data_IF_340964820965
#
_entry.id   IF_340964820965
#
_cell.length_a   1.000
_cell.length_b   1.000
_cell.length_c   1.000
_cell.angle_alpha   90.00
_cell.angle_beta   90.00
_cell.angle_gamma   90.00
#
_symmetry.space_group_name_H-M   'P 1'
#
loop_
_entity.id
_entity.type
_entity.pdbx_description
1 polymer ?
#
# COMPACT_ATOMS: atom_id res chain seq x y z
N UNK A 1 20.05 -36.16 -38.21
CA UNK A 1 19.81 -36.11 -36.98
C UNK A 1 20.16 -37.36 -36.09
N UNK A 2 20.49 -37.06 -35.06
CA UNK A 2 20.98 -37.71 -33.91
C UNK A 2 19.40 -37.64 -32.98
N UNK A 3 19.33 -39.09 -32.79
CA UNK A 3 18.27 -38.99 -31.74
C UNK A 3 18.92 -39.69 -30.03
N UNK A 4 19.17 -38.60 -29.56
CA UNK A 4 19.69 -38.70 -28.05
C UNK A 4 18.35 -39.37 -26.91
N UNK A 5 19.03 -40.55 -26.99
CA UNK A 5 18.15 -41.84 -25.77
C UNK A 5 18.39 -41.05 -24.52
N UNK A 6 17.63 -40.85 -23.76
CA UNK A 6 17.33 -40.95 -22.54
C UNK A 6 17.13 -42.29 -21.63
N UNK A 7 18.21 -42.59 -20.65
CA UNK A 7 18.47 -44.08 -20.05
C UNK A 7 17.67 -43.56 -18.77
N UNK A 8 16.59 -44.13 -18.21
CA UNK A 8 16.19 -44.20 -16.88
C UNK A 8 16.60 -44.56 -15.62
N UNK A 9 17.13 -43.87 -14.96
CA UNK A 9 17.92 -43.95 -13.70
C UNK A 9 16.86 -44.58 -12.49
N UNK A 10 17.12 -46.12 -12.10
CA UNK A 10 16.22 -46.37 -11.52
C UNK A 10 15.99 -45.69 -9.78
N UNK A 11 15.06 -45.30 -9.08
CA UNK A 11 14.82 -45.09 -7.63
C UNK A 11 15.18 -45.82 -6.90
N UNK A 12 15.80 -46.19 -6.05
CA UNK A 12 16.24 -47.32 -4.43
C UNK A 12 14.99 -46.48 -3.46
N UNK A 13 14.13 -47.72 -3.66
CA UNK A 13 13.40 -47.29 -2.08
C UNK A 13 13.99 -47.63 -0.72
N UNK A 14 14.29 -46.25 -0.09
CA UNK A 14 15.12 -47.06 1.18
C UNK A 14 13.65 -46.06 1.77
N UNK A 15 12.87 -47.88 2.78
CA UNK A 15 12.11 -47.60 3.63
C UNK A 15 12.74 -46.98 4.91
N UNK A 16 12.14 -46.12 5.69
CA UNK A 16 12.61 -45.54 6.48
C UNK A 16 11.07 -45.42 7.97
N UNK A 17 11.22 -46.67 8.99
CA UNK A 17 10.57 -46.86 9.74
C UNK A 17 10.18 -45.43 10.54
N UNK A 18 8.82 -45.37 10.44
CA UNK A 18 8.13 -44.69 11.43
C UNK A 18 7.76 -44.50 12.38
N UNK A 19 8.53 -43.92 13.56
CA UNK A 19 8.30 -44.41 15.25
C UNK A 19 7.08 -43.48 15.45
N UNK A 20 6.19 -43.91 15.99
CA UNK A 20 4.84 -43.35 16.24
C UNK A 20 5.24 -42.87 17.48
N UNK A 21 5.13 -41.44 17.43
CA UNK A 21 5.01 -40.36 18.68
C UNK A 21 3.71 -40.10 19.25
N UNK A 22 3.25 -40.31 20.17
CA UNK A 22 1.92 -40.53 20.70
C UNK A 22 1.60 -39.26 20.88
N UNK A 23 0.86 -38.29 20.28
CA UNK A 23 0.01 -37.07 20.86
C UNK A 23 -0.43 -36.50 21.88
N UNK A 24 0.17 -35.81 23.02
CA UNK A 24 -0.75 -35.61 23.87
C UNK A 24 -1.44 -34.09 23.42
N UNK A 25 -3.03 -34.71 23.59
CA UNK A 25 -3.90 -33.70 23.38
C UNK A 25 -4.16 -32.63 24.34
N UNK A 26 -3.07 -31.64 24.65
CA UNK A 26 -3.22 -30.32 25.21
C UNK A 26 -3.95 -29.19 23.87
N UNK A 27 -5.83 -29.06 24.10
CA UNK A 27 -6.33 -28.11 23.88
C UNK A 27 -5.57 -26.77 24.59
N UNK A 28 -5.23 -26.02 24.44
CA UNK A 28 -4.45 -24.42 25.00
C UNK A 28 -5.55 -23.57 24.41
N UNK A 29 -6.79 -23.27 24.72
CA UNK A 29 -7.60 -22.31 24.61
C UNK A 29 -6.72 -20.98 23.91
N UNK A 30 -6.82 -20.74 23.45
CA UNK A 30 -6.50 -19.51 22.38
C UNK A 30 -7.58 -18.45 22.36
N UNK A 31 -8.34 -18.15 22.82
CA UNK A 31 -9.04 -16.87 23.13
C UNK A 31 -7.93 -15.74 23.37
N UNK A 32 -7.22 -15.47 22.13
CA UNK A 32 -6.80 -13.80 22.52
C UNK A 32 -7.41 -12.64 22.14
N UNK A 33 -7.78 -12.47 23.86
CA UNK A 33 -8.46 -10.98 23.66
C UNK A 33 -7.21 -9.92 22.67
N UNK A 34 -8.53 -9.10 21.77
CA UNK A 34 -7.58 -8.08 21.88
C UNK A 34 -6.90 -7.01 22.32
N UNK A 35 -5.65 -7.31 22.44
CA UNK A 35 -4.94 -6.85 23.76
C UNK A 35 -4.28 -5.45 22.98
N UNK A 36 -4.43 -4.55 24.05
CA UNK A 36 -3.74 -3.32 23.13
C UNK A 36 -2.38 -3.56 22.73
N UNK A 37 -2.11 -3.74 21.06
CA UNK A 37 -0.75 -3.74 20.41
C UNK A 37 0.10 -2.79 21.33
N UNK A 38 1.16 -3.25 21.62
CA UNK A 38 2.41 -2.46 22.70
C UNK A 38 2.35 -1.47 21.34
N UNK A 39 2.97 0.09 22.37
CA UNK A 39 3.36 0.81 21.29
C UNK A 39 4.69 0.63 20.87
N UNK A 40 4.79 0.40 19.86
CA UNK A 40 6.28 0.08 18.82
C UNK A 40 6.94 1.68 18.93
N UNK A 41 7.98 1.45 19.50
CA UNK A 41 8.47 3.34 19.25
C UNK A 41 9.34 3.53 18.14
N UNK A 42 8.01 4.19 17.11
CA UNK A 42 8.36 4.70 16.08
C UNK A 42 9.56 5.87 16.06
N UNK A 43 10.26 4.91 15.20
CA UNK A 43 11.72 5.85 15.24
C UNK A 43 12.03 6.33 13.84
N UNK A 44 11.40 7.55 13.26
CA UNK A 44 11.67 8.14 12.12
C UNK A 44 13.25 8.34 11.73
N UNK A 45 14.02 8.35 11.05
CA UNK A 45 15.48 8.93 10.15
C UNK A 45 14.78 9.56 9.02
N UNK A 46 15.30 11.22 9.44
CA UNK A 46 14.94 11.55 8.32
C UNK A 46 15.55 11.34 6.83
N UNK A 47 16.58 10.77 6.84
CA UNK A 47 17.55 10.68 5.70
C UNK A 47 17.03 9.50 5.03
N UNK A 48 16.08 8.44 5.89
CA UNK A 48 15.86 6.87 5.27
C UNK A 48 14.69 6.76 5.02
N UNK A 49 13.57 7.68 5.60
CA UNK A 49 12.16 7.45 6.03
C UNK A 49 11.57 8.66 5.01
N UNK A 50 10.97 8.35 4.17
CA UNK A 50 10.16 9.13 3.26
C UNK A 50 8.58 8.61 3.31
N UNK A 51 7.10 9.95 3.54
CA UNK A 51 6.06 9.47 3.36
C UNK A 51 5.86 9.27 1.84
N UNK A 52 4.64 7.94 1.32
CA UNK A 52 4.09 8.01 0.08
C UNK A 52 2.60 8.26 0.07
N UNK A 53 2.67 9.10 -0.46
CA UNK A 53 0.93 9.37 -0.99
C UNK A 53 0.43 8.56 -1.98
N UNK A 54 -0.25 8.19 -2.34
CA UNK A 54 -1.08 7.28 -3.51
C UNK A 54 -2.50 7.74 -3.81
N UNK A 55 -2.60 8.11 -4.83
CA UNK A 55 -3.80 7.58 -5.73
C UNK A 55 -4.94 9.12 -5.30
N UNK A 56 -4.23 10.40 -4.83
CA UNK A 56 -5.15 11.68 -3.68
C UNK A 56 -6.03 12.17 -4.69
N UNK A 57 -6.21 11.51 -5.97
CA UNK A 57 -7.20 12.67 -6.62
C UNK A 57 -8.63 12.57 -6.20
N UNK A 58 -9.00 13.95 -7.11
CA UNK A 58 -10.42 14.05 -6.63
C UNK A 58 -12.11 13.05 -7.11
N UNK A 59 -11.49 11.84 -8.02
CA UNK A 59 -12.26 11.11 -8.56
C UNK A 59 -12.84 10.07 -6.89
N UNK A 60 -11.62 10.30 -6.15
CA UNK A 60 -11.34 9.13 -4.89
C UNK A 60 -11.80 9.81 -3.68
N UNK A 61 -11.29 10.80 -3.46
CA UNK A 61 -11.35 11.77 -2.31
C UNK A 61 -12.18 13.05 -2.05
N UNK A 62 -12.66 13.33 -3.30
CA UNK A 62 -13.86 14.45 -3.06
C UNK A 62 -14.89 14.30 -3.72
N UNK A 63 -16.04 14.94 -2.86
CA UNK A 63 -17.54 15.16 -3.04
C UNK A 63 -17.62 15.66 -5.17
N UNK A 64 -18.30 14.25 -5.15
CA UNK A 64 -18.74 14.80 -6.94
C UNK A 64 -17.37 13.64 -7.92
N UNK A 65 -16.48 12.88 -7.24
CA UNK A 65 -15.87 12.23 -7.76
C UNK A 65 -16.09 11.20 -8.11
N UNK A 66 -15.83 10.21 -9.42
CA UNK A 66 -16.71 8.99 -9.51
C UNK A 66 -16.63 7.79 -8.83
N UNK A 67 -15.84 8.20 -7.70
CA UNK A 67 -15.76 6.74 -6.62
C UNK A 67 -16.05 7.11 -5.26
N UNK A 68 -15.95 8.55 -5.15
CA UNK A 68 -16.43 8.61 -3.89
C UNK A 68 -17.90 8.52 -3.29
N UNK A 69 -19.00 8.24 -3.79
CA UNK A 69 -20.11 7.72 -3.48
C UNK A 69 -20.10 6.43 -2.65
N UNK A 70 -19.05 5.38 -3.37
CA UNK A 70 -18.67 3.96 -2.68
C UNK A 70 -17.54 3.83 -1.58
N UNK A 71 -17.27 5.20 -1.63
CA UNK A 71 -15.89 4.97 -0.29
C UNK A 71 -16.37 6.25 0.99
N UNK A 72 -17.27 6.68 0.58
CA UNK A 72 -18.01 7.63 1.60
C UNK A 72 -18.42 7.77 2.39
N UNK A 73 -18.97 6.50 2.83
CA UNK A 73 -19.86 6.08 4.24
C UNK A 73 -18.11 5.47 5.17
N UNK A 74 -17.28 4.90 4.46
CA UNK A 74 -16.18 4.27 5.16
C UNK A 74 -15.15 5.78 5.56
N UNK A 75 -14.67 6.33 4.42
CA UNK A 75 -13.65 7.50 4.52
C UNK A 75 -14.18 8.24 5.72
N UNK A 76 -15.45 8.37 5.66
CA UNK A 76 -15.83 9.80 6.84
C UNK A 76 -16.03 9.23 8.28
N UNK A 77 -16.36 7.79 7.88
CA UNK A 77 -16.27 6.82 9.45
C UNK A 77 -15.04 7.21 10.44
N UNK A 78 -14.05 7.57 9.32
CA UNK A 78 -12.97 6.86 10.23
C UNK A 78 -11.98 8.49 10.02
N UNK A 79 -11.89 9.69 9.61
CA UNK A 79 -11.83 10.44 9.23
C UNK A 79 -10.79 10.57 8.16
N UNK A 80 -10.88 10.12 7.03
CA UNK A 80 -9.40 9.14 6.47
C UNK A 80 -8.72 10.51 5.47
N UNK A 81 -9.99 11.15 5.32
CA UNK A 81 -9.30 12.50 4.48
C UNK A 81 -8.73 13.74 5.17
N UNK A 82 -9.04 13.56 6.32
CA UNK A 82 -8.32 14.62 7.40
C UNK A 82 -6.95 14.16 8.11
N UNK A 83 -7.21 13.18 8.31
CA UNK A 83 -6.22 12.37 8.57
C UNK A 83 -4.59 11.88 8.19
N UNK A 84 -5.31 11.48 6.49
CA UNK A 84 -4.21 11.92 5.46
C UNK A 84 -3.49 13.02 4.91
N UNK A 85 -4.17 14.07 5.28
CA UNK A 85 -3.95 15.82 5.42
C UNK A 85 -3.17 15.78 6.60
N UNK A 86 -3.37 15.36 7.41
CA UNK A 86 -2.53 15.91 8.69
C UNK A 86 -1.16 14.86 8.54
N UNK A 87 -1.14 13.64 8.03
CA UNK A 87 -0.03 13.11 8.30
C UNK A 87 0.96 13.72 7.47
N UNK A 88 0.28 14.26 5.76
CA UNK A 88 0.83 14.88 4.84
C UNK A 88 1.82 15.60 5.47
N UNK A 89 0.92 16.61 6.24
CA UNK A 89 1.47 18.02 6.86
C UNK A 89 2.39 18.04 7.86
N UNK A 90 2.48 16.81 8.82
CA UNK A 90 3.38 16.82 9.40
C UNK A 90 4.79 15.92 8.59
N UNK A 91 4.59 15.37 8.10
CA UNK A 91 5.94 14.56 7.30
C UNK A 91 6.56 16.15 6.36
N UNK A 92 5.71 17.24 5.78
CA UNK A 92 6.59 18.19 5.37
C UNK A 92 7.27 19.10 6.53
N UNK A 93 6.14 19.11 7.53
CA UNK A 93 7.18 20.20 8.53
C UNK A 93 7.97 19.37 9.28
N UNK A 94 8.59 18.21 9.64
CA UNK A 94 9.40 16.88 9.69
C UNK A 94 10.41 17.29 8.52
N UNK A 95 10.05 17.59 7.51
CA UNK A 95 11.21 17.47 6.75
C UNK A 95 11.18 16.07 5.73
N UNK A 96 10.39 15.74 5.77
CA UNK A 96 10.41 14.07 5.38
C UNK A 96 10.21 14.19 3.79
N UNK A 97 11.13 13.42 3.15
CA UNK A 97 11.03 13.21 2.13
C UNK A 97 9.44 12.77 1.40
N UNK A 98 8.68 13.44 0.63
CA UNK A 98 7.31 13.08 0.27
C UNK A 98 7.59 12.77 -1.54
N UNK A 99 7.05 11.67 -1.53
CA UNK A 99 6.95 10.59 -2.67
C UNK A 99 5.27 10.63 -2.74
N UNK A 100 4.78 10.94 -4.43
CA UNK A 100 3.83 10.14 -4.93
C UNK A 100 3.68 9.25 -5.63
N UNK A 101 3.17 8.25 -5.84
CA UNK A 101 2.77 7.16 -6.43
C UNK A 101 1.02 7.42 -7.19
N UNK A 102 0.55 7.78 -8.36
CA UNK A 102 -0.24 8.20 -8.67
C UNK A 102 -1.02 7.31 -10.25
N UNK A 103 -1.70 6.91 -9.86
CA UNK A 103 -2.47 5.91 -11.45
C UNK A 103 -2.85 6.58 -12.46
N UNK A 104 -2.31 6.08 -13.36
CA UNK A 104 -2.74 6.61 -14.92
C UNK A 104 -4.00 7.35 -15.06
N UNK A 105 -3.70 8.37 -15.71
CA UNK A 105 -5.10 9.30 -16.20
C UNK A 105 -6.05 8.80 -17.02
N UNK A 106 -6.79 8.14 -17.43
CA UNK A 106 -7.46 7.76 -18.59
C UNK A 106 -6.82 8.64 -19.90
N UNK A 107 -6.49 8.53 -20.88
CA UNK A 107 -7.06 8.99 -22.30
C UNK A 107 -7.64 8.12 -23.41
N UNK A 108 -8.26 9.19 -24.39
CA UNK A 108 -9.22 7.97 -25.32
C UNK A 108 -8.08 7.60 -25.65
N UNK A 109 -8.17 6.32 -26.39
CA UNK A 109 -7.34 4.87 -27.00
C UNK A 109 -6.44 4.23 -25.97
N UNK A 110 -6.16 4.36 -24.48
CA UNK A 110 -5.95 3.91 -23.53
C UNK A 110 -6.93 2.81 -23.39
N UNK A 111 -5.96 1.18 -23.16
CA UNK A 111 -6.68 -0.51 -23.03
C UNK A 111 -7.38 -0.71 -24.20
N UNK A 112 -7.72 0.14 -25.66
CA UNK A 112 -8.23 -0.16 -26.37
C UNK A 112 -7.45 -1.49 -27.77
N UNK A 113 -6.12 -1.17 -26.95
CA UNK A 113 -5.05 -2.40 -27.89
C UNK A 113 -4.64 -3.64 -26.91
N UNK A 114 -5.28 -3.56 -25.72
CA UNK A 114 -4.64 -4.97 -24.74
C UNK A 114 -5.31 -6.14 -25.18
N UNK A 115 -4.73 -7.10 -25.48
CA UNK A 115 -5.32 -8.33 -25.26
C UNK A 115 -6.08 -8.40 -24.01
N UNK A 116 -5.43 -8.64 -23.04
CA UNK A 116 -5.57 -9.07 -21.71
C UNK A 116 -5.81 -7.74 -20.61
N UNK A 117 -6.49 -7.70 -20.36
CA UNK A 117 -7.03 -6.56 -19.12
C UNK A 117 -7.81 -7.65 -18.06
N UNK A 118 -6.99 -7.08 -16.98
CA UNK A 118 -7.67 -7.28 -15.54
C UNK A 118 -8.92 -6.67 -15.19
N UNK A 119 -10.08 -7.18 -14.46
CA UNK A 119 -11.48 -6.66 -14.18
C UNK A 119 -11.19 -5.42 -13.35
N UNK A 120 -10.09 -5.39 -12.54
CA UNK A 120 -9.90 -3.69 -12.02
C UNK A 120 -9.75 -2.86 -12.86
N UNK A 121 -8.96 -2.89 -13.82
CA UNK A 121 -8.43 -2.37 -15.16
C UNK A 121 -9.93 -2.13 -16.18
N UNK A 122 -10.50 -3.19 -16.20
CA UNK A 122 -11.74 -2.78 -17.20
C UNK A 122 -12.62 -1.83 -16.20
N UNK A 123 -13.02 -2.11 -15.56
CA UNK A 123 -14.01 -0.95 -14.66
C UNK A 123 -13.44 0.48 -14.19
N UNK A 124 -11.91 0.64 -14.38
CA UNK A 124 -11.34 1.82 -13.96
C UNK A 124 -11.78 2.46 -15.98
N UNK A 125 -11.17 1.72 -16.97
CA UNK A 125 -11.53 1.99 -18.39
C UNK A 125 -13.12 2.35 -18.73
N UNK A 126 -13.65 1.62 -17.97
CA UNK A 126 -15.35 2.11 -18.39
C UNK A 126 -15.92 2.85 -17.58
N UNK A 127 -15.73 3.52 -16.53
CA UNK A 127 -15.99 4.54 -15.75
C UNK A 127 -14.81 5.69 -16.13
N UNK A 128 -13.56 5.59 -16.95
CA UNK A 128 -13.03 6.72 -17.65
C UNK A 128 -12.35 7.05 -15.93
N UNK A 129 -12.16 6.14 -15.25
CA UNK A 129 -11.62 6.38 -13.69
C UNK A 129 -10.17 7.55 -13.60
N UNK A 130 -9.96 9.15 -13.07
CA UNK A 130 -9.11 9.95 -13.46
C UNK A 130 -8.63 10.44 -14.89
N UNK A 131 -9.89 10.94 -15.31
CA UNK A 131 -10.11 11.06 -16.94
C UNK A 131 -9.43 12.27 -16.71
N UNK A 132 -7.85 12.28 -17.52
CA UNK A 132 -6.93 13.36 -17.88
C UNK A 132 -7.47 14.54 -18.28
N UNK A 133 -7.06 15.81 -17.85
CA UNK A 133 -7.54 17.23 -18.28
C UNK A 133 -9.19 17.00 -17.78
N UNK A 134 -10.07 16.61 -16.87
CA UNK A 134 -10.81 16.46 -16.01
C UNK A 134 -10.50 16.96 -14.76
N UNK A 135 -11.24 17.46 -13.15
CA UNK A 135 -11.49 17.60 -12.66
C UNK A 135 -10.86 16.50 -11.60
N UNK A 136 -11.94 15.34 -12.12
CA UNK A 136 -11.76 14.35 -11.45
C UNK A 136 -10.30 13.46 -11.42
N UNK A 137 -9.83 13.78 -12.47
CA UNK A 137 -8.43 13.13 -12.71
C UNK A 137 -7.65 14.14 -12.41
N UNK A 138 -7.56 15.40 -11.91
CA UNK A 138 -6.86 16.23 -11.01
C UNK A 138 -6.62 15.50 -9.65
N UNK A 139 -5.35 15.60 -9.09
CA UNK A 139 -5.08 15.74 -7.60
C UNK A 139 -5.83 16.56 -6.69
N UNK A 140 -5.89 16.28 -5.57
CA UNK A 140 -6.99 17.07 -4.33
C UNK A 140 -5.83 18.09 -4.33
N UNK A 141 -6.52 19.31 -4.22
CA UNK A 141 -5.57 20.58 -4.11
C UNK A 141 -5.08 20.53 -2.80
N UNK A 142 -5.27 20.21 -1.90
CA UNK A 142 -4.79 20.02 -0.33
C UNK A 142 -3.33 18.95 -0.45
N UNK A 143 -3.24 18.08 -1.12
CA UNK A 143 -2.53 17.52 -1.25
C UNK A 143 -1.50 17.47 -2.56
N UNK A 144 -2.17 18.40 -3.56
CA UNK A 144 -0.92 19.03 -4.59
C UNK A 144 0.86 18.55 -3.92
N UNK A 145 1.61 18.00 -4.88
CA UNK A 145 3.11 18.04 -4.90
C UNK A 145 3.38 19.11 -4.68
N UNK A 146 4.29 19.84 -3.37
CA UNK A 146 5.01 20.84 -3.71
C UNK A 146 6.28 21.03 -4.61
N UNK A 147 6.95 22.01 -4.73
CA UNK A 147 8.60 21.81 -5.07
C UNK A 147 9.42 21.20 -4.43
N UNK A 148 10.07 20.03 -5.02
CA UNK A 148 10.80 19.25 -4.54
C UNK A 148 11.03 18.04 -3.84
N UNK A 149 9.07 17.81 -3.87
CA UNK A 149 8.43 16.34 -3.68
C UNK A 149 8.76 15.57 -4.84
N UNK A 150 8.17 14.40 -4.93
CA UNK A 150 9.01 13.19 -5.97
C UNK A 150 7.37 12.78 -6.48
N UNK A 151 7.31 13.03 -7.43
CA UNK A 151 6.07 12.30 -8.36
C UNK A 151 6.94 11.19 -9.24
N UNK A 152 6.44 9.81 -9.04
CA UNK A 152 6.97 8.48 -9.70
C UNK A 152 5.89 8.52 -11.38
N UNK A 153 6.40 8.03 -12.20
CA UNK A 153 5.49 7.30 -12.94
C UNK A 153 4.42 6.98 -12.61
N UNK A 154 3.04 7.35 -13.80
CA UNK A 154 2.11 6.86 -13.10
C UNK A 154 1.80 5.36 -13.24
N UNK A 155 1.25 4.62 -12.36
CA UNK A 155 0.84 3.07 -12.01
C UNK A 155 -0.37 2.54 -12.97
N UNK A 156 -0.41 1.79 -14.18
CA UNK A 156 -1.42 0.72 -14.64
C UNK A 156 -2.11 0.24 -14.03
N UNK A 157 -1.75 -0.33 -12.57
CA UNK A 157 -2.46 -1.02 -12.28
C UNK A 157 -2.85 -1.14 -10.46
N UNK A 158 -2.58 -1.79 -9.54
CA UNK A 158 -2.83 -1.32 -8.06
C UNK A 158 -1.36 -1.34 -7.66
N UNK A 159 -0.09 -1.60 -8.05
CA UNK A 159 0.88 -1.38 -7.20
C UNK A 159 1.38 -0.19 -7.46
N UNK A 160 2.12 0.76 -7.00
CA UNK A 160 2.82 1.79 -7.15
C UNK A 160 4.11 2.24 -7.61
N UNK A 161 4.82 0.42 -7.42
CA UNK A 161 5.79 -0.06 -7.80
C UNK A 161 5.94 -0.25 -9.22
N UNK A 162 4.49 -0.86 -9.54
CA UNK A 162 5.01 -2.72 -11.02
C UNK A 162 4.86 -1.81 -12.07
N UNK A 163 5.79 -1.45 -12.64
CA UNK A 163 6.42 -0.80 -14.05
C UNK A 163 6.02 0.85 -13.65
N UNK A 164 6.74 1.41 -12.47
CA UNK A 164 6.99 2.48 -12.92
C UNK A 164 8.45 2.91 -12.01
N UNK A 165 9.02 3.85 -11.93
CA UNK A 165 10.29 4.58 -11.51
C UNK A 165 9.98 4.89 -9.97
N UNK A 166 9.35 4.37 -9.46
CA UNK A 166 9.45 4.97 -7.68
C UNK A 166 10.37 3.70 -7.14
N UNK A 167 10.18 2.32 -7.37
CA UNK A 167 11.52 2.14 -6.90
C UNK A 167 13.04 2.49 -6.70
N UNK A 168 13.10 2.90 -8.27
CA UNK A 168 15.04 4.00 -8.91
C UNK A 168 15.05 5.13 -7.72
N UNK A 169 13.50 5.98 -7.86
CA UNK A 169 13.39 7.10 -7.03
C UNK A 169 13.62 7.02 -5.55
N UNK A 170 13.19 6.02 -4.81
CA UNK A 170 13.18 5.84 -3.71
C UNK A 170 15.29 5.45 -3.28
N UNK A 171 15.40 4.76 -3.98
CA UNK A 171 17.10 4.06 -4.04
C UNK A 171 17.52 5.17 -4.08
N UNK A 172 17.77 6.04 -5.08
CA UNK A 172 18.59 7.21 -5.29
C UNK A 172 18.49 8.38 -4.23
N UNK A 173 17.15 8.45 -3.97
CA UNK A 173 17.20 9.52 -2.13
C UNK A 173 17.41 8.46 -1.00
N UNK A 174 18.03 7.41 -0.91
CA UNK A 174 18.43 6.45 -0.09
C UNK A 174 17.22 6.20 0.79
N UNK A 175 15.92 6.16 0.74
CA UNK A 175 14.85 5.63 1.18
C UNK A 175 14.97 3.99 1.30
N UNK A 176 14.58 3.67 2.85
CA UNK A 176 14.49 2.11 3.24
C UNK A 176 13.21 2.04 3.87
N UNK A 177 12.45 3.30 4.58
CA UNK A 177 11.28 3.10 5.54
C UNK A 177 10.45 3.96 4.67
N UNK A 178 8.84 3.26 4.56
CA UNK A 178 7.62 4.31 4.18
C UNK A 178 6.65 4.25 5.24
N UNK A 179 6.19 5.57 5.12
CA UNK A 179 4.95 5.80 5.88
C UNK A 179 3.72 5.55 4.57
N UNK A 180 2.58 5.02 4.57
CA UNK A 180 1.98 5.09 3.59
C UNK A 180 0.79 5.76 3.95
N UNK A 181 0.09 6.43 3.36
CA UNK A 181 -1.59 6.89 3.15
C UNK A 181 -2.03 6.78 2.13
N UNK A 182 -3.25 6.48 1.97
CA UNK A 182 -3.81 5.92 0.67
C UNK A 182 -4.93 5.53 0.32
N UNK A 183 -6.19 5.84 -0.23
CA UNK A 183 -6.69 4.51 -1.33
C UNK A 183 -7.18 3.99 -1.96
N UNK A 184 -7.18 2.51 -2.32
CA UNK A 184 -8.27 2.01 -1.30
C UNK A 184 -7.36 0.83 -1.06
N UNK A 185 -7.73 0.39 0.49
CA UNK A 185 -7.10 -0.84 1.24
C UNK A 185 -6.58 -1.91 0.68
N UNK A 186 -7.85 -2.59 -0.16
CA UNK A 186 -7.79 -3.96 -0.23
C UNK A 186 -6.68 -3.98 -1.68
N UNK A 187 -6.78 -3.04 -2.32
CA UNK A 187 -6.24 -2.72 -3.72
C UNK A 187 -4.86 -2.29 -3.60
N UNK A 188 -4.83 -1.14 -4.04
CA UNK A 188 -3.59 -0.21 -4.30
C UNK A 188 -2.98 -0.21 -2.86
N UNK A 189 -3.17 0.30 -1.95
CA UNK A 189 -2.51 -0.15 -0.55
C UNK A 189 -1.77 -1.06 -0.19
N UNK A 190 -2.76 -2.66 -0.25
CA UNK A 190 -2.01 -3.80 -0.05
C UNK A 190 -0.99 -4.21 -1.21
N UNK A 191 -1.35 -3.81 -2.34
CA UNK A 191 -0.16 -4.13 -3.71
C UNK A 191 0.63 -3.47 -3.43
N UNK A 192 0.90 -2.20 -3.07
CA UNK A 192 2.01 -1.31 -2.81
C UNK A 192 3.18 -1.44 -1.52
N UNK A 193 2.42 -1.86 -0.60
CA UNK A 193 2.61 -2.42 0.70
C UNK A 193 3.57 -3.82 0.34
N UNK A 194 3.01 -4.97 -0.14
CA UNK A 194 3.84 -6.34 -0.66
C UNK A 194 4.44 -5.53 -1.44
N UNK A 195 4.74 -5.15 -2.16
CA UNK A 195 5.86 -4.96 -3.55
C UNK A 195 6.54 -4.43 -2.90
N UNK A 196 6.62 -2.96 -1.79
CA UNK A 196 7.41 -2.31 -1.00
C UNK A 196 8.36 -3.35 0.21
N UNK A 197 7.59 -4.12 1.10
CA UNK A 197 8.09 -5.24 1.72
C UNK A 197 9.62 -6.03 0.23
N UNK A 198 8.59 -6.55 -0.50
CA UNK A 198 9.37 -7.36 -1.64
C UNK A 198 10.57 -6.75 -1.72
N UNK A 199 10.59 -5.37 -2.42
CA UNK A 199 11.97 -4.94 -2.63
C UNK A 199 13.16 -4.33 -1.51
N UNK A 200 12.35 -5.04 0.04
CA UNK A 200 13.36 -4.61 1.48
C UNK A 200 12.67 -3.15 1.87
N UNK A 201 11.98 -2.61 1.67
CA UNK A 201 11.58 -1.39 2.10
C UNK A 201 10.92 -1.63 3.80
N UNK A 202 11.35 -0.90 5.12
CA UNK A 202 10.10 -1.09 6.14
C UNK A 202 9.28 -0.34 5.51
N UNK A 203 7.69 -1.22 5.99
CA UNK A 203 6.62 -0.18 5.89
C UNK A 203 5.94 -0.27 6.70
N UNK A 204 5.38 1.23 7.25
CA UNK A 204 4.61 1.78 8.41
C UNK A 204 2.49 2.19 7.64
N UNK A 205 2.12 1.20 7.44
CA UNK A 205 0.58 1.43 7.42
C UNK A 205 0.01 2.32 8.19
N UNK A 206 -0.52 3.48 7.78
CA UNK A 206 -1.61 4.70 8.88
C UNK A 206 -2.82 4.13 8.38
N UNK A 207 -3.67 3.54 9.54
CA UNK A 207 -4.65 2.89 9.01
C UNK A 207 -5.82 3.69 9.56
N UNK A 208 -6.13 4.60 9.76
CA UNK A 208 -7.11 5.41 9.49
C UNK A 208 -7.27 7.03 8.94
N UNK A 209 -5.42 6.51 7.68
CA UNK A 209 -5.16 7.57 7.05
C UNK A 209 -5.30 6.66 5.64
N UNK A 210 -6.59 6.33 5.64
CA UNK A 210 -6.88 5.06 4.65
C UNK A 210 -8.75 4.47 4.62
N UNK A 211 -9.45 4.29 3.50
CA UNK A 211 -10.57 3.68 3.63
C UNK A 211 -10.84 2.58 2.31
N UNK A 212 -11.76 2.22 2.65
CA UNK A 212 -12.48 0.79 1.10
C UNK A 212 -13.82 1.32 1.03
N UNK A 213 -14.18 0.06 0.26
CA UNK A 213 -15.50 -0.08 0.28
C UNK A 213 -16.49 -0.27 0.99
N UNK A 214 -16.32 -1.20 1.43
CA UNK A 214 -16.65 -1.54 3.27
C UNK A 214 -16.32 -2.06 3.87
N UNK A 215 -16.42 -2.03 5.34
CA UNK A 215 -15.75 -2.33 6.52
C UNK A 215 -14.99 -3.71 5.94
N UNK A 216 -15.77 -5.01 5.33
CA UNK A 216 -15.26 -6.18 5.64
C UNK A 216 -14.06 -6.14 4.65
N UNK A 217 -14.38 -5.27 3.38
CA UNK A 217 -12.87 -4.98 2.57
C UNK A 217 -11.88 -4.31 3.42
N UNK A 218 -12.19 -3.59 4.11
CA UNK A 218 -11.01 -2.64 5.44
C UNK A 218 -10.36 -3.86 6.27
N UNK A 219 -11.45 -4.58 6.62
CA UNK A 219 -10.93 -5.91 8.25
C UNK A 219 -9.98 -6.45 6.76
N UNK A 220 -10.38 -7.37 5.94
CA UNK A 220 -9.47 -8.15 4.66
C UNK A 220 -8.42 -7.44 4.84
N UNK A 221 -8.35 -6.46 4.48
CA UNK A 221 -6.90 -5.42 4.18
C UNK A 221 -6.04 -5.23 5.44
N UNK A 222 -6.31 -4.65 6.06
CA UNK A 222 -5.66 -4.14 7.55
C UNK A 222 -5.54 -4.83 8.81
N UNK A 223 -6.54 -6.03 8.65
CA UNK A 223 -6.73 -6.57 10.10
C UNK A 223 -6.18 -9.08 9.49
N UNK A 224 -5.78 -8.70 8.04
CA UNK A 224 -5.74 -9.93 7.77
C UNK A 224 -4.39 -10.02 7.03
N UNK A 225 -4.55 -9.28 5.66
CA UNK A 225 -3.53 -9.30 4.83
C UNK A 225 -2.60 -8.64 5.05
N UNK A 226 -2.08 -7.01 5.08
CA UNK A 226 -1.15 -6.05 5.89
C UNK A 226 -0.17 -6.42 6.99
N UNK A 227 -1.32 -6.94 8.02
CA UNK A 227 -0.25 -7.83 8.74
C UNK A 227 0.72 -8.80 9.21
N UNK A 228 1.12 -9.11 7.50
CA UNK A 228 1.52 -10.24 7.27
C UNK A 228 3.66 -9.53 6.58
N UNK A 229 3.40 -8.41 6.06
CA UNK A 229 3.98 -7.50 5.19
C UNK A 229 4.72 -6.05 5.99
N UNK A 230 3.98 -5.34 6.42
CA UNK A 230 3.65 -4.06 6.97
C UNK A 230 4.63 -4.19 8.70
N UNK A 231 5.59 -3.51 8.58
CA UNK A 231 6.33 -3.55 9.90
C UNK A 231 5.62 -2.94 11.05
N UNK A 232 4.77 -2.26 10.99
CA UNK A 232 3.54 -1.28 11.85
C UNK A 232 2.41 -1.36 11.18
N UNK A 233 1.19 -1.62 11.74
CA UNK A 233 0.14 -0.62 11.68
C UNK A 233 -0.02 0.20 12.32
N UNK A 234 -0.77 1.86 12.73
CA UNK A 234 -1.08 2.75 13.30
C UNK A 234 -2.23 3.38 13.29
N UNK A 235 -2.21 4.47 13.77
CA UNK A 235 -2.95 4.84 13.50
C UNK A 235 -2.25 6.49 12.94
N UNK A 236 -2.63 7.88 12.84
CA UNK A 236 -2.15 8.96 12.59
C UNK A 236 -1.75 9.51 13.31
N UNK A 237 -2.33 9.53 14.25
CA UNK A 237 -1.85 10.23 15.67
C UNK A 237 -0.75 9.70 16.60
N UNK A 238 -0.34 8.25 16.20
CA UNK A 238 1.09 8.00 16.40
C UNK A 238 1.93 8.30 15.46
N UNK A 239 1.52 8.46 14.25
CA UNK A 239 2.44 8.99 13.16
C UNK A 239 2.75 10.59 13.64
N UNK A 240 1.84 11.75 14.14
CA UNK A 240 2.12 13.22 14.17
C UNK A 240 3.09 12.83 15.39
N UNK A 241 3.06 12.21 16.50
CA UNK A 241 4.01 11.85 17.78
C UNK A 241 5.33 12.07 17.87
N UNK A 242 5.50 10.80 16.45
CA UNK A 242 6.57 10.16 16.50
C UNK A 242 7.56 11.42 15.42
N UNK A 243 6.87 12.51 14.29
CA UNK A 243 7.32 12.99 13.52
C UNK A 243 7.85 14.24 14.44
N UNK A 244 6.89 14.94 15.21
CA UNK A 244 7.08 16.04 16.28
C UNK A 244 8.87 15.92 17.04
N UNK A 245 8.82 14.39 17.78
CA UNK A 245 10.02 14.44 18.32
C UNK A 245 11.10 13.95 17.44
N UNK A 246 11.14 13.58 16.17
CA UNK A 246 12.23 14.39 14.91
C UNK A 246 12.46 15.65 15.04
N UNK A 247 11.75 16.88 15.07
CA UNK A 247 12.11 18.11 15.15
C UNK A 247 12.85 18.81 16.34
N UNK A 248 12.56 17.73 17.91
CA UNK A 248 13.18 17.85 19.06
C UNK A 248 15.12 17.48 19.06
N UNK A 249 15.21 16.61 18.27
CA UNK A 249 16.38 15.95 17.85
C UNK A 249 17.71 16.54 17.43
N UNK A 250 17.18 17.64 17.07
CA UNK A 250 18.66 18.43 16.04
C UNK A 250 19.37 19.07 16.86
#
# INVERSE_FOLDING_TARGET
MRRIAYSPVAVAAVGRSVARVAAASGQADVAATPGARAKIPLGYQKEITALLVIDPYNDFISEGGKLWDRLKSVAEANNCITHMLQVLNAARKAKLRVFYALHHRYRPGDYETWKYIAPIQKAAWTRKTFEFGTWGGEVRREFEPLPGEIVAQEHWGSSGFANTDLDLQLKRHGIQKLIIIELIAHTCVEATVRYAVELGCEVTMVNDATADYSNEEMHAALDINIPNYASAIVAATDILDALTRVEGGG
#
